data_IF_243232838406
#
_entry.id   IF_243232838406
#
_cell.length_a   1.000
_cell.length_b   1.000
_cell.length_c   1.000
_cell.angle_alpha   90.00
_cell.angle_beta   90.00
_cell.angle_gamma   90.00
#
_symmetry.space_group_name_H-M   'P 1'
#
loop_
_entity.id
_entity.type
_entity.pdbx_description
1 polymer ?
#
# COMPACT_ATOMS: atom_id res chain seq x y z
N UNK A 1 2.29 -2.80 0.97
CA UNK A 1 2.59 -1.17 1.22
C UNK A 1 2.50 -0.56 0.23
N UNK A 2 3.42 -0.52 -1.01
CA UNK A 2 3.96 0.19 -2.23
C UNK A 2 2.74 0.05 -2.91
N UNK A 3 2.24 -1.53 -3.52
CA UNK A 3 0.88 -1.48 -4.00
C UNK A 3 -0.14 -0.76 -3.85
N UNK A 4 -0.07 -0.29 -2.20
CA UNK A 4 -1.65 -0.12 -1.79
C UNK A 4 -1.40 1.27 -2.18
N UNK A 5 -0.10 2.24 -2.09
CA UNK A 5 0.34 3.27 -2.38
C UNK A 5 0.46 3.72 -4.06
N UNK A 6 0.48 2.64 -4.76
CA UNK A 6 0.61 2.75 -6.72
C UNK A 6 -1.26 3.25 -6.79
N UNK A 7 -2.21 2.05 -5.90
CA UNK A 7 -3.28 1.74 -5.87
C UNK A 7 -4.36 2.80 -5.27
N UNK A 8 -3.40 4.16 -4.71
CA UNK A 8 -4.43 4.69 -4.10
C UNK A 8 -5.24 4.55 -2.63
N UNK A 9 -5.14 2.91 -2.71
CA UNK A 9 -5.50 2.95 -1.19
C UNK A 9 -4.77 3.29 0.22
N UNK A 10 -5.61 4.11 0.83
CA UNK A 10 -4.33 4.40 1.95
C UNK A 10 -5.50 4.03 3.17
N UNK A 11 -5.11 4.34 4.56
CA UNK A 11 -5.64 3.57 6.07
C UNK A 11 -7.16 4.14 5.77
N UNK A 12 -6.78 5.36 5.44
CA UNK A 12 -8.44 6.28 5.59
C UNK A 12 -9.56 5.95 4.74
N UNK A 13 -8.99 5.25 3.26
CA UNK A 13 -10.37 5.04 2.42
C UNK A 13 -10.60 3.38 2.29
N UNK A 14 -9.58 2.93 3.33
CA UNK A 14 -9.42 1.13 2.76
C UNK A 14 -11.18 0.18 2.82
N UNK A 15 -11.83 1.02 3.39
CA UNK A 15 -13.02 0.22 3.37
C UNK A 15 -14.00 0.87 2.36
N UNK A 16 -13.69 2.02 1.49
CA UNK A 16 -14.32 2.09 0.12
C UNK A 16 -13.79 1.76 -0.57
N UNK A 17 -12.19 1.80 -0.69
CA UNK A 17 -11.85 0.59 -1.54
C UNK A 17 -11.95 -0.57 -1.82
N UNK A 18 -12.41 -1.01 -0.57
CA UNK A 18 -12.93 -2.67 -0.76
C UNK A 18 -14.03 -2.48 -1.72
N UNK A 19 -14.77 -2.11 -1.47
CA UNK A 19 -16.38 -1.44 -2.26
C UNK A 19 -16.33 -1.14 -3.41
N UNK A 20 -15.12 -1.17 -4.18
CA UNK A 20 -14.70 -1.13 -5.46
C UNK A 20 -14.62 -2.42 -6.64
N UNK A 21 -15.22 -2.50 -7.71
CA UNK A 21 -14.96 -3.16 -8.69
C UNK A 21 -14.17 -3.26 -9.24
N UNK A 22 -12.34 -3.35 -8.54
CA UNK A 22 -11.09 -3.17 -9.25
C UNK A 22 -10.67 -4.51 -8.97
N UNK A 23 -10.08 -5.60 -9.80
CA UNK A 23 -9.61 -6.84 -9.58
C UNK A 23 -8.31 -6.76 -8.79
N UNK A 24 -7.62 -5.50 -9.19
CA UNK A 24 -6.33 -5.51 -8.63
C UNK A 24 -6.55 -5.26 -6.58
N UNK A 25 -7.43 -4.15 -6.39
CA UNK A 25 -7.36 -3.38 -5.26
C UNK A 25 -8.30 -4.95 -4.29
N UNK A 26 -9.39 -5.87 -5.04
CA UNK A 26 -9.75 -6.51 -4.64
C UNK A 26 -8.94 -7.95 -4.31
N UNK A 27 -7.49 -7.93 -5.18
CA UNK A 27 -6.51 -8.96 -4.91
C UNK A 27 -5.69 -8.45 -3.83
N UNK A 28 -5.31 -7.26 -3.59
CA UNK A 28 -4.58 -6.51 -2.53
C UNK A 28 -5.12 -6.79 -0.95
N UNK A 29 -6.50 -6.94 -1.16
CA UNK A 29 -7.21 -6.37 0.13
C UNK A 29 -7.74 -7.90 0.33
N UNK A 30 -7.65 -8.75 -0.16
CA UNK A 30 -7.44 -10.14 0.18
C UNK A 30 -9.08 -10.64 -0.25
N UNK A 31 -9.31 -10.48 -1.19
CA UNK A 31 -11.11 -10.62 -1.77
C UNK A 31 -10.63 -11.96 -2.40
N UNK A 32 -9.63 -12.45 -3.44
CA UNK A 32 -9.09 -13.57 -3.54
C UNK A 32 -8.36 -14.58 -2.91
N UNK A 33 -8.36 -15.65 -2.91
CA UNK A 33 -8.12 -16.08 -1.76
C UNK A 33 -6.46 -16.50 -2.50
N UNK A 34 -5.48 -17.43 -1.79
CA UNK A 34 -4.20 -17.45 -2.20
C UNK A 34 -2.90 -16.71 -2.16
N UNK A 35 -3.23 -15.33 -2.23
CA UNK A 35 -1.63 -15.05 -1.48
C UNK A 35 -1.58 -15.07 -0.10
N UNK A 36 -2.71 -14.88 0.65
CA UNK A 36 -2.58 -15.50 2.20
C UNK A 36 -1.93 -16.62 2.49
N UNK A 37 -2.53 -17.65 2.22
CA UNK A 37 -2.37 -18.84 1.93
C UNK A 37 -0.81 -19.20 1.95
N UNK A 38 -0.34 -18.51 1.26
CA UNK A 38 0.92 -19.12 -0.11
C UNK A 38 1.89 -18.29 1.22
N UNK A 39 1.76 -17.32 1.97
CA UNK A 39 2.53 -16.54 2.70
C UNK A 39 2.63 -17.10 4.11
N UNK A 40 1.67 -18.14 4.44
CA UNK A 40 0.94 -18.94 5.53
C UNK A 40 0.19 -17.50 7.04
N UNK A 41 -0.15 -17.09 6.07
CA UNK A 41 -1.18 -15.51 6.92
C UNK A 41 -2.73 -15.86 6.52
N UNK A 42 -3.72 -14.81 7.15
CA UNK A 42 -4.78 -14.94 7.08
C UNK A 42 -4.75 -14.30 5.27
N UNK A 43 -6.03 -14.06 4.47
CA UNK A 43 -5.94 -13.51 3.27
C UNK A 43 -5.97 -12.06 2.89
N UNK A 44 -6.66 -11.61 4.23
CA UNK A 44 -6.85 -10.03 4.68
C UNK A 44 -5.26 -9.35 4.83
N UNK A 45 -4.43 -9.95 5.12
CA UNK A 45 -3.31 -9.75 5.68
C UNK A 45 -2.66 -8.36 5.17
N UNK A 46 -2.96 -7.95 4.05
CA UNK A 46 -2.47 -6.90 3.87
C UNK A 46 -3.37 -5.58 3.99
N UNK A 47 -4.86 -5.87 3.80
CA UNK A 47 -5.92 -5.38 4.49
C UNK A 47 -5.78 -4.63 5.74
N UNK A 48 -5.24 -5.60 6.58
CA UNK A 48 -4.75 -5.34 8.82
C UNK A 48 -3.63 -4.26 8.32
N UNK A 49 -2.24 -4.29 7.54
CA UNK A 49 -1.58 -3.80 7.68
C UNK A 49 -1.48 -2.36 6.94
N UNK A 50 -2.09 -2.09 6.12
CA UNK A 50 -2.85 -1.01 5.87
C UNK A 50 -3.40 0.25 6.59
N UNK A 51 -4.54 -1.11 6.96
CA UNK A 51 -5.76 -0.29 8.02
C UNK A 51 -4.66 0.40 9.56
N UNK A 52 -3.72 -0.78 9.74
CA UNK A 52 -3.17 -0.25 10.80
C UNK A 52 -2.08 0.96 10.88
N UNK A 53 -1.07 0.78 10.32
CA UNK A 53 -0.02 1.92 9.50
C UNK A 53 -0.19 2.45 8.44
N UNK A 54 -1.04 2.60 7.68
CA UNK A 54 -0.95 3.12 6.27
C UNK A 54 -0.24 2.38 4.94
N UNK A 55 -0.13 3.30 4.21
CA UNK A 55 0.33 2.82 3.08
C UNK A 55 2.01 3.41 3.21
N UNK A 56 2.85 2.80 2.04
CA UNK A 56 3.81 3.73 2.04
C UNK A 56 4.33 5.01 2.14
N UNK A 57 3.59 6.06 1.30
CA UNK A 57 3.90 6.93 1.11
C UNK A 57 2.91 7.72 2.66
N UNK A 58 2.18 7.22 3.30
CA UNK A 58 1.45 7.51 4.35
C UNK A 58 2.69 7.27 5.49
N UNK A 59 3.39 6.15 5.44
CA UNK A 59 4.04 5.77 6.70
C UNK A 59 5.83 7.04 6.54
N UNK A 60 5.73 6.79 4.87
CA UNK A 60 7.28 8.10 4.82
C UNK A 60 6.94 9.09 5.27
N UNK A 61 5.57 9.97 5.02
CA UNK A 61 5.00 11.45 5.07
C UNK A 61 5.07 11.96 6.59
N UNK A 62 4.31 10.73 7.39
CA UNK A 62 4.64 10.96 8.83
C UNK A 62 5.90 10.97 9.47
N UNK A 63 7.21 9.83 9.15
CA UNK A 63 8.15 10.21 9.28
C UNK A 63 9.36 11.14 8.83
N UNK A 64 9.46 10.71 7.62
CA UNK A 64 10.60 11.65 7.23
C UNK A 64 10.33 12.42 6.53
N UNK A 65 9.19 12.62 5.83
CA UNK A 65 8.57 13.80 4.85
C UNK A 65 8.72 15.11 5.07
N UNK A 66 8.15 15.76 4.41
CA UNK A 66 8.13 17.62 4.15
C UNK A 66 7.60 17.84 5.42
N UNK A 67 6.94 17.64 6.50
CA UNK A 67 5.94 17.91 7.30
C UNK A 67 6.88 17.36 8.59
N UNK A 68 7.95 16.71 8.35
CA UNK A 68 8.67 16.51 9.84
C UNK A 68 9.75 17.23 9.86
N UNK A 69 11.02 17.19 11.10
CA UNK A 69 11.76 18.00 10.82
C UNK A 69 12.90 17.67 10.09
N UNK A 70 13.22 16.04 9.73
CA UNK A 70 13.78 15.38 8.74
C UNK A 70 13.65 16.35 6.99
N UNK A 71 12.59 16.31 6.81
CA UNK A 71 11.86 17.01 5.77
C UNK A 71 12.67 16.63 4.37
N UNK A 72 12.40 15.30 4.51
CA UNK A 72 12.84 14.66 3.52
C UNK A 72 12.19 14.33 2.13
N UNK A 73 12.39 15.00 1.02
CA UNK A 73 11.98 14.50 -0.08
C UNK A 73 11.85 13.00 -0.62
N UNK A 74 10.82 12.79 -1.04
CA UNK A 74 10.82 11.42 -2.24
C UNK A 74 11.97 10.99 -2.59
N UNK A 75 12.47 11.62 -3.48
CA UNK A 75 13.62 11.13 -4.36
C UNK A 75 13.41 9.73 -5.09
N UNK A 76 14.35 8.95 -4.30
CA UNK A 76 14.59 7.40 -5.25
C UNK A 76 13.67 6.40 -4.38
N UNK A 77 13.04 7.22 -3.32
CA UNK A 77 11.91 6.36 -2.81
C UNK A 77 10.48 6.69 -3.13
N UNK A 78 10.22 7.67 -3.89
CA UNK A 78 9.40 7.72 -5.03
C UNK A 78 8.69 6.42 -5.42
N UNK A 79 7.14 6.38 -5.84
CA UNK A 79 6.94 5.03 -6.93
C UNK A 79 7.71 5.56 -8.44
N UNK A 80 7.98 4.36 -8.51
CA UNK A 80 8.67 4.23 -9.87
C UNK A 80 8.00 4.79 -11.57
N UNK A 81 6.63 5.14 -11.21
CA UNK A 81 5.17 5.44 -11.98
C UNK A 81 5.88 7.03 -11.84
N UNK A 82 5.86 7.82 -10.44
CA UNK A 82 6.31 9.52 -10.22
C UNK A 82 8.28 9.40 -9.97
N UNK A 83 9.05 8.46 -10.68
CA UNK A 83 10.48 9.27 -11.42
C UNK A 83 11.61 8.28 -10.22
N UNK A 84 10.98 7.79 -9.62
CA UNK A 84 11.54 6.91 -8.25
C UNK A 84 11.79 5.73 -8.69
N UNK A 85 12.26 4.33 -7.85
CA UNK A 85 12.74 3.39 -7.92
C UNK A 85 11.76 2.24 -7.00
N UNK A 86 10.56 2.60 -6.38
CA UNK A 86 9.65 2.00 -5.39
C UNK A 86 8.85 1.12 -6.66
N UNK A 87 8.98 -0.15 -6.65
CA UNK A 87 8.58 -0.86 -7.78
C UNK A 87 7.86 -2.32 -6.68
N UNK A 88 6.22 -2.13 -6.43
CA UNK A 88 6.04 -3.62 -6.28
C UNK A 88 5.41 -4.36 -7.41
N UNK A 89 6.37 -5.93 -6.81
CA UNK A 89 5.85 -6.80 -8.06
C UNK A 89 4.32 -7.12 -7.63
N UNK A 90 3.38 -7.82 -9.02
CA UNK A 90 1.60 -7.67 -8.68
C UNK A 90 1.66 -8.97 -7.81
N UNK A 91 0.75 -9.07 -7.02
CA UNK A 91 0.15 -9.93 -6.06
C UNK A 91 -0.43 -11.01 -7.23
N UNK A 92 -0.71 -12.25 -7.17
CA UNK A 92 -1.27 -13.32 -8.29
C UNK A 92 -2.32 -13.71 -7.43
#
# INVERSE_FOLDING_TARGET
>A
MIAAEELGVTSANISEMAARDDPDIARLLGANAGNGAALGLDEAWARHVIADVGNYGEVFERNLGMGTPIALERGLNALWTRGGLLFAAPLK
#
